data_IF_816612080050
#
_entry.id   IF_816612080050
#
_cell.length_a   1.000
_cell.length_b   1.000
_cell.length_c   1.000
_cell.angle_alpha   90.00
_cell.angle_beta   90.00
_cell.angle_gamma   90.00
#
_symmetry.space_group_name_H-M   'P 1'
#
loop_
_entity.id
_entity.type
_entity.pdbx_description
1 polymer ?
#
# COMPACT_ATOMS: atom_id res chain seq x y z
N UNK A 1 1.13 21.58 17.23
CA UNK A 1 0.17 21.36 15.58
C UNK A 1 0.73 19.92 15.32
N UNK A 2 -0.37 19.53 15.20
CA UNK A 2 -1.01 18.95 13.99
C UNK A 2 -1.06 17.53 13.16
N UNK A 3 -2.63 17.12 13.00
CA UNK A 3 -2.44 16.11 12.16
C UNK A 3 -1.10 16.10 10.83
N UNK A 4 -0.62 14.96 11.04
CA UNK A 4 -0.06 14.12 9.77
C UNK A 4 -0.91 13.62 9.25
N UNK A 5 -1.42 14.28 8.37
CA UNK A 5 -1.90 13.81 7.19
C UNK A 5 -0.91 13.57 6.19
N UNK A 6 0.05 12.17 6.91
CA UNK A 6 0.62 11.97 5.38
C UNK A 6 -0.58 12.35 4.20
N UNK A 7 0.12 12.58 2.59
CA UNK A 7 -0.85 13.34 1.86
C UNK A 7 -1.96 12.52 1.24
N UNK A 8 -1.54 10.87 1.71
CA UNK A 8 -2.84 10.03 1.22
C UNK A 8 -3.10 9.32 2.38
N UNK A 9 -4.37 8.79 1.86
CA UNK A 9 -5.01 7.54 2.36
C UNK A 9 -3.67 6.25 2.43
N UNK A 10 -3.33 5.74 3.61
CA UNK A 10 -2.61 4.95 4.17
C UNK A 10 -3.41 3.42 4.37
N UNK A 11 -3.36 2.21 3.52
CA UNK A 11 -3.89 1.41 4.01
C UNK A 11 -2.98 0.69 4.50
N UNK A 12 -3.41 -0.55 5.34
CA UNK A 12 -2.43 -1.35 5.57
C UNK A 12 -1.87 -2.68 4.97
N UNK A 13 -1.29 -3.08 5.49
CA UNK A 13 -0.14 -3.80 4.77
C UNK A 13 0.06 -5.50 5.05
N UNK A 14 -1.55 -6.05 5.53
CA UNK A 14 -1.51 -7.42 5.92
C UNK A 14 -0.26 -8.40 5.96
N UNK A 15 0.35 -8.57 4.69
CA UNK A 15 1.15 -9.62 4.57
C UNK A 15 2.46 -9.56 5.41
N UNK A 16 3.05 -8.22 5.78
CA UNK A 16 4.10 -8.07 6.69
C UNK A 16 3.25 -8.69 7.91
N UNK A 17 2.80 -8.64 8.87
CA UNK A 17 2.08 -9.43 9.82
C UNK A 17 1.97 -10.56 9.65
N UNK A 18 1.66 -11.31 8.58
CA UNK A 18 1.21 -12.39 7.91
C UNK A 18 2.47 -13.61 8.02
N UNK A 19 3.57 -12.32 7.35
CA UNK A 19 5.25 -13.41 7.03
C UNK A 19 5.91 -12.97 8.68
N UNK A 20 5.47 -12.49 9.15
CA UNK A 20 6.26 -12.47 10.98
C UNK A 20 5.53 -13.22 11.25
N UNK A 21 4.48 -13.32 11.72
CA UNK A 21 3.98 -14.47 12.84
C UNK A 21 2.83 -15.21 12.24
N UNK A 22 2.63 -16.39 11.25
CA UNK A 22 1.56 -16.62 10.38
C UNK A 22 0.90 -18.00 11.20
N UNK A 23 1.59 -18.53 12.19
CA UNK A 23 1.09 -19.55 13.06
C UNK A 23 -0.12 -18.61 14.15
N UNK A 24 -0.02 -17.25 14.44
CA UNK A 24 -0.61 -16.61 15.25
C UNK A 24 -2.39 -15.76 14.21
N UNK A 25 -1.78 -16.12 12.90
CA UNK A 25 -3.19 -16.15 12.38
C UNK A 25 -3.54 -17.27 11.61
N UNK A 26 -3.59 -18.51 12.28
CA UNK A 26 -3.62 -19.80 12.08
C UNK A 26 -4.24 -20.14 10.24
N UNK A 27 -3.27 -19.20 9.34
CA UNK A 27 -3.22 -19.37 7.86
C UNK A 27 -2.74 -21.18 7.62
N UNK A 28 -3.84 -21.46 6.99
CA UNK A 28 -3.94 -22.82 6.54
C UNK A 28 -3.52 -22.60 5.27
N UNK A 29 -2.82 -24.08 4.56
CA UNK A 29 -2.14 -24.43 3.41
C UNK A 29 -3.16 -24.07 2.04
N UNK A 30 -4.21 -24.10 2.10
CA UNK A 30 -5.08 -24.11 1.37
C UNK A 30 -5.14 -21.83 1.05
N UNK A 31 -5.42 -21.21 2.35
CA UNK A 31 -5.46 -20.08 2.42
C UNK A 31 -4.13 -19.58 1.78
N UNK A 32 -2.93 -19.90 1.98
CA UNK A 32 -1.47 -19.59 1.55
C UNK A 32 -1.50 -19.69 0.57
N UNK A 33 -1.83 -21.15 -0.05
CA UNK A 33 -1.66 -21.33 -1.93
C UNK A 33 -2.60 -20.55 -2.34
N UNK A 34 -3.69 -20.11 -2.06
CA UNK A 34 -5.29 -19.16 -2.41
C UNK A 34 -3.74 -17.16 -2.33
N UNK A 35 -3.31 -16.96 -1.72
CA UNK A 35 -2.90 -15.84 -1.20
C UNK A 35 -1.72 -15.52 -2.45
N UNK A 36 -0.95 -16.47 -2.04
CA UNK A 36 0.54 -16.91 -3.30
C UNK A 36 0.02 -16.71 -4.69
N UNK A 37 -1.41 -17.29 -5.13
CA UNK A 37 -1.88 -17.66 -6.37
C UNK A 37 -2.67 -15.97 -6.69
N UNK A 38 -3.23 -15.79 -6.13
CA UNK A 38 -4.08 -14.32 -6.36
C UNK A 38 -3.53 -13.03 -5.98
N UNK A 39 -2.63 -13.27 -4.89
CA UNK A 39 -2.11 -11.81 -4.23
C UNK A 39 -0.61 -11.60 -4.81
N UNK A 40 0.05 -12.82 -4.72
CA UNK A 40 1.84 -12.54 -4.61
C UNK A 40 2.17 -12.47 -6.51
N UNK A 41 1.56 -13.08 -6.94
CA UNK A 41 1.32 -13.37 -8.36
C UNK A 41 0.69 -12.03 -9.36
N UNK A 42 -0.20 -11.63 -9.08
CA UNK A 42 -0.79 -10.27 -9.59
C UNK A 42 -0.27 -9.25 -8.99
N UNK A 43 -0.43 -8.60 -7.98
CA UNK A 43 0.00 -7.22 -7.20
C UNK A 43 1.74 -6.74 -7.27
N UNK A 44 2.42 -7.41 -7.41
CA UNK A 44 4.08 -6.97 -7.16
C UNK A 44 4.29 -6.76 -8.27
N UNK A 45 3.77 -7.96 -9.66
CA UNK A 45 4.26 -7.04 -11.02
C UNK A 45 3.69 -5.71 -11.23
N UNK A 46 1.99 -5.75 -11.32
CA UNK A 46 1.95 -4.68 -11.23
C UNK A 46 2.00 -3.06 -10.51
N UNK A 47 2.45 -3.02 -9.48
CA UNK A 47 2.76 -2.06 -8.46
C UNK A 47 4.38 -1.48 -8.64
N UNK A 48 5.14 -2.94 -9.08
CA UNK A 48 6.28 -2.01 -9.00
C UNK A 48 6.59 -1.23 -10.39
N UNK A 49 5.98 -1.47 -11.63
CA UNK A 49 6.74 -0.85 -12.39
C UNK A 49 6.51 1.04 -12.54
N UNK A 50 4.85 1.11 -11.22
CA UNK A 50 4.18 2.14 -10.94
C UNK A 50 5.24 2.93 -10.28
N UNK A 51 5.36 2.59 -8.78
CA UNK A 51 6.67 2.42 -8.02
C UNK A 51 7.61 3.07 -8.55
N UNK A 52 8.11 2.52 -9.58
CA UNK A 52 9.36 3.21 -9.69
C UNK A 52 8.98 4.26 -10.99
N UNK A 53 7.95 4.44 -11.70
CA UNK A 53 7.52 5.64 -12.22
C UNK A 53 7.63 6.83 -11.37
N UNK A 54 7.01 6.41 -10.05
CA UNK A 54 6.34 8.15 -9.24
C UNK A 54 7.98 8.01 -8.47
N UNK A 55 8.82 7.04 -8.51
CA UNK A 55 10.54 7.64 -7.86
C UNK A 55 11.35 8.35 -9.05
N UNK A 56 11.29 8.07 -10.26
CA UNK A 56 11.46 8.77 -11.44
C UNK A 56 11.00 10.33 -11.51
N UNK A 57 9.73 10.32 -10.99
CA UNK A 57 8.85 11.92 -11.15
C UNK A 57 9.38 12.49 -10.08
N UNK A 58 9.34 11.91 -8.74
CA UNK A 58 9.47 12.37 -7.94
C UNK A 58 10.97 13.02 -8.01
N UNK A 59 12.32 12.63 -8.41
CA UNK A 59 13.10 12.94 -8.23
C UNK A 59 13.49 13.97 -9.34
N UNK A 60 12.38 14.07 -10.99
CA UNK A 60 12.48 14.83 -11.54
C UNK A 60 12.47 16.34 -10.77
N UNK A 61 11.00 16.31 -10.53
CA UNK A 61 10.07 17.57 -9.17
C UNK A 61 11.57 18.10 -8.48
N UNK A 62 12.25 17.11 -7.94
CA UNK A 62 13.09 17.54 -6.71
C UNK A 62 14.30 18.04 -7.35
N UNK A 63 14.57 17.68 -8.89
CA UNK A 63 15.40 18.50 -9.12
C UNK A 63 14.90 19.80 -9.82
N UNK A 64 14.21 19.39 -10.44
CA UNK A 64 13.21 21.15 -11.25
C UNK A 64 13.22 21.96 -10.34
N UNK A 65 12.85 22.04 -8.93
CA UNK A 65 12.86 22.69 -7.76
C UNK A 65 14.10 23.35 -7.60
N UNK A 66 15.12 22.28 -6.99
CA UNK A 66 16.41 22.70 -6.17
C UNK A 66 17.54 23.30 -7.21
N UNK A 67 17.68 22.96 -8.22
CA UNK A 67 18.41 22.85 -9.38
C UNK A 67 18.30 23.82 -10.44
N UNK A 68 16.85 23.87 -10.99
CA UNK A 68 16.76 24.65 -12.06
C UNK A 68 15.51 25.50 -12.05
N UNK A 69 14.99 25.73 -10.73
CA UNK A 69 14.34 27.26 -10.20
C UNK A 69 12.91 26.95 -10.83
N UNK A 70 12.32 26.06 -11.78
CA UNK A 70 10.84 25.63 -11.96
C UNK A 70 10.18 25.35 -10.54
N UNK A 71 9.18 26.16 -11.14
CA UNK A 71 7.45 26.62 -10.80
C UNK A 71 6.84 25.59 -10.87
N UNK A 72 5.55 25.44 -9.85
CA UNK A 72 4.78 24.31 -10.13
C UNK A 72 3.56 24.50 -11.69
N UNK A 73 4.13 25.45 -12.08
CA UNK A 73 3.22 25.49 -13.27
C UNK A 73 4.21 24.47 -14.36
N UNK A 74 5.56 24.76 -14.22
CA UNK A 74 6.21 24.41 -14.77
C UNK A 74 6.65 22.80 -14.75
N UNK A 75 6.37 22.41 -13.97
CA UNK A 75 6.18 20.76 -13.07
C UNK A 75 5.13 20.03 -13.41
N UNK A 76 4.02 20.83 -13.39
CA UNK A 76 1.99 20.38 -13.50
C UNK A 76 2.07 18.86 -14.06
N UNK A 77 3.06 18.55 -15.00
CA UNK A 77 2.78 17.38 -16.14
C UNK A 77 3.58 16.23 -14.72
N UNK A 78 4.16 16.46 -14.39
CA UNK A 78 4.81 15.44 -13.23
C UNK A 78 3.98 15.26 -12.35
N UNK A 79 3.37 16.18 -11.29
CA UNK A 79 2.80 16.35 -10.24
C UNK A 79 1.76 15.98 -10.72
N UNK A 80 0.77 15.83 -11.79
CA UNK A 80 -0.47 15.11 -12.18
C UNK A 80 -0.09 13.51 -12.47
N UNK A 81 0.98 13.46 -12.94
CA UNK A 81 1.15 11.81 -13.54
C UNK A 81 1.34 11.06 -12.17
N UNK A 82 2.58 12.13 -11.19
CA UNK A 82 2.29 11.35 -9.92
C UNK A 82 0.74 11.43 -8.84
N UNK A 83 -0.14 12.05 -8.56
CA UNK A 83 -1.21 12.28 -8.27
C UNK A 83 -2.35 10.94 -9.26
N UNK A 84 -2.02 10.59 -10.33
CA UNK A 84 -2.46 9.08 -10.71
C UNK A 84 -2.03 8.36 -11.01
N UNK A 85 -0.67 8.44 -10.14
CA UNK A 85 0.13 7.13 -9.92
C UNK A 85 -0.64 6.68 -8.43
N UNK A 86 -0.60 7.95 -7.73
CA UNK A 86 -1.00 7.38 -6.57
C UNK A 86 -2.22 6.71 -6.38
N UNK A 87 -2.90 7.45 -7.67
CA UNK A 87 -5.02 6.96 -7.06
C UNK A 87 -4.71 5.73 -7.52
N UNK A 88 -3.97 4.88 -8.54
CA UNK A 88 -3.72 3.87 -9.33
C UNK A 88 -2.96 2.82 -7.83
N UNK A 89 -2.25 2.97 -7.51
CA UNK A 89 -1.91 2.43 -6.15
C UNK A 89 -2.56 1.63 -5.34
N UNK A 90 -3.56 3.06 -4.90
CA UNK A 90 -4.37 3.15 -3.96
C UNK A 90 -5.61 1.70 -4.08
N UNK A 91 -6.12 1.98 -5.16
CA UNK A 91 -7.00 1.11 -6.25
C UNK A 91 -6.42 -0.40 -6.06
N UNK A 92 -5.25 -0.45 -6.45
CA UNK A 92 -4.38 -2.02 -6.30
C UNK A 92 -4.60 -2.23 -4.86
N UNK A 93 -4.44 -1.24 -4.13
CA UNK A 93 -4.11 -1.95 -2.82
C UNK A 93 -5.38 -2.20 -1.71
N UNK A 94 -6.44 -1.41 -2.54
CA UNK A 94 -8.07 -1.69 -2.28
C UNK A 94 -8.35 -3.45 -2.82
N UNK A 95 -7.88 -3.47 -3.86
CA UNK A 95 -8.09 -4.57 -4.51
C UNK A 95 -7.35 -5.78 -3.67
N UNK A 96 -6.40 -5.51 -3.15
CA UNK A 96 -5.66 -6.58 -2.74
C UNK A 96 -6.36 -6.46 -1.51
N UNK A 97 -6.84 -6.24 -0.37
CA UNK A 97 -7.38 -5.99 0.96
C UNK A 97 -8.62 -7.07 0.37
N UNK A 98 -9.25 -6.61 -0.40
CA UNK A 98 -10.53 -7.57 -0.94
C UNK A 98 -10.08 -9.10 -0.98
N UNK A 99 -9.24 -9.77 -1.31
CA UNK A 99 -8.75 -11.00 -1.50
C UNK A 99 -8.48 -11.55 -0.33
N UNK A 100 -7.78 -10.21 0.98
CA UNK A 100 -7.33 -11.06 2.36
C UNK A 100 -9.55 -11.00 2.59
N UNK A 101 -10.83 -10.50 2.40
CA UNK A 101 -11.82 -10.53 2.56
C UNK A 101 -12.31 -12.10 2.11
N UNK A 102 -11.86 -12.14 0.94
CA UNK A 102 -12.53 -13.66 0.30
C UNK A 102 -11.88 -14.87 0.72
N UNK A 103 -10.47 -14.49 1.35
CA UNK A 103 -9.68 -16.20 1.49
C UNK A 103 -9.76 -16.27 2.87
N UNK A 104 -9.87 -15.08 3.83
CA UNK A 104 -9.90 -15.33 5.36
C UNK A 104 -10.99 -15.41 6.14
N UNK A 105 -11.53 -16.37 7.16
CA UNK A 105 -12.50 -15.78 8.24
C UNK A 105 -12.78 -14.81 8.49
N UNK A 106 -13.55 -14.60 9.36
CA UNK A 106 -13.84 -13.08 9.85
C UNK A 106 -12.88 -13.15 11.10
N UNK A 107 -13.08 -13.71 12.24
CA UNK A 107 -11.67 -14.23 12.91
C UNK A 107 -10.54 -13.53 12.60
N UNK A 108 -10.05 -14.38 11.66
CA UNK A 108 -8.37 -13.87 11.03
C UNK A 108 -8.03 -12.53 10.71
N UNK A 109 -9.26 -12.16 9.89
CA UNK A 109 -9.83 -10.64 9.24
C UNK A 109 -9.65 -9.47 10.58
N UNK A 110 -10.30 -10.07 11.77
CA UNK A 110 -10.40 -8.83 13.14
C UNK A 110 -8.93 -8.99 13.89
N UNK A 111 -7.95 -10.39 13.79
CA UNK A 111 -6.67 -10.53 13.89
C UNK A 111 -5.91 -9.42 13.34
N UNK A 112 -6.02 -9.41 11.83
CA UNK A 112 -5.24 -8.37 11.00
C UNK A 112 -5.52 -7.10 11.56
N UNK A 113 -6.77 -6.90 11.47
CA UNK A 113 -7.35 -5.48 11.59
C UNK A 113 -6.35 -4.85 13.16
N UNK A 114 -6.35 -5.82 14.33
CA UNK A 114 -5.74 -5.13 15.08
C UNK A 114 -4.52 -5.34 15.14
N UNK A 115 -3.52 -6.39 14.35
CA UNK A 115 -2.17 -6.35 14.65
C UNK A 115 -1.74 -4.91 13.44
N UNK A 116 -2.71 -4.77 12.46
CA UNK A 116 -2.56 -3.25 11.46
C UNK A 116 -2.78 -2.53 12.38
N UNK A 117 -3.40 -2.23 12.75
CA UNK A 117 -3.86 -0.75 14.17
C UNK A 117 -5.11 -0.35 13.05
N UNK A 118 -5.54 -1.10 12.02
CA UNK A 118 -7.18 -0.64 11.51
C UNK A 118 -8.46 -0.98 12.44
N UNK A 119 -8.16 -1.61 13.41
CA UNK A 119 -9.45 -1.81 14.39
C UNK A 119 -9.74 -0.88 15.02
N UNK A 120 -8.47 0.41 15.44
CA UNK A 120 -8.67 1.21 16.12
C UNK A 120 -8.01 1.09 17.18
N UNK A 121 -8.18 -0.08 17.80
CA UNK A 121 -7.62 -0.72 19.14
C UNK A 121 -6.19 -0.53 19.42
N UNK A 122 -5.24 0.57 19.95
CA UNK A 122 -4.17 0.97 20.09
C UNK A 122 -3.73 -0.88 20.34
N UNK A 123 -2.31 -1.25 19.72
CA UNK A 123 -2.10 -2.34 20.37
C UNK A 123 -0.84 -1.93 21.51
N UNK A 124 -1.84 -2.20 22.48
CA UNK A 124 -1.11 -1.94 24.13
C UNK A 124 0.57 -2.87 23.48
N UNK A 125 1.44 -2.07 23.06
CA UNK A 125 2.95 -2.51 23.74
C UNK A 125 3.41 -1.65 24.79
#
# INVERSE_FOLDING_TARGET
MRFKVTELVELPHPMSAIRKDPERFGITTEQRERLDKELFAVFPPEMHPRMQRAWELQNRVRRGVMTQGKDSEALAAELDELSRIKREMADLHIDALRIFQDVLTQEQLQQLADATGASGRMSSR
#
